data_IF_413462619238
#
_entry.id   IF_413462619238
#
_cell.length_a   1.000
_cell.length_b   1.000
_cell.length_c   1.000
_cell.angle_alpha   90.00
_cell.angle_beta   90.00
_cell.angle_gamma   90.00
#
_symmetry.space_group_name_H-M   'P 1'
#
loop_
_entity.id
_entity.type
_entity.pdbx_description
1 polymer ?
#
# COMPACT_ATOMS: atom_id res chain seq x y z
N UNK A 1 23.33 -10.68 8.65
CA UNK A 1 23.54 -11.53 7.68
C UNK A 1 22.20 -12.86 7.70
N UNK A 2 21.86 -13.18 8.95
CA UNK A 2 20.76 -14.14 8.65
C UNK A 2 19.17 -13.74 7.50
N UNK A 3 19.05 -12.72 7.74
CA UNK A 3 17.95 -11.58 7.02
C UNK A 3 18.09 -11.71 5.91
N UNK A 4 19.38 -11.76 5.21
CA UNK A 4 19.85 -11.73 3.75
C UNK A 4 19.41 -13.08 2.70
N UNK A 5 19.75 -14.18 3.51
CA UNK A 5 19.46 -15.35 3.09
C UNK A 5 18.09 -15.61 2.80
N UNK A 6 17.19 -15.50 4.09
CA UNK A 6 15.77 -15.19 3.94
C UNK A 6 15.18 -14.44 2.68
N UNK A 7 15.57 -13.56 2.31
CA UNK A 7 14.86 -12.24 1.09
C UNK A 7 15.28 -13.22 0.32
N UNK A 8 16.40 -13.78 -0.22
CA UNK A 8 16.59 -14.19 -1.44
C UNK A 8 15.59 -15.66 -1.87
N UNK A 9 16.02 -16.43 -0.46
CA UNK A 9 14.99 -17.69 -0.62
C UNK A 9 13.34 -17.16 -1.33
N UNK A 10 12.65 -16.10 -0.17
CA UNK A 10 11.73 -15.93 -0.62
C UNK A 10 11.24 -15.32 -2.03
N UNK A 11 12.27 -14.48 -2.61
CA UNK A 11 11.92 -14.12 -4.00
C UNK A 11 12.17 -15.24 -5.10
N UNK A 12 12.85 -15.87 -5.05
CA UNK A 12 13.00 -17.85 -5.61
C UNK A 12 11.35 -18.04 -5.73
N UNK A 13 11.27 -18.50 -4.36
CA UNK A 13 9.96 -18.95 -4.30
C UNK A 13 9.17 -18.39 -5.03
N UNK A 14 8.71 -16.65 -5.15
CA UNK A 14 7.93 -15.89 -6.19
C UNK A 14 8.41 -16.15 -7.14
N UNK A 15 9.49 -15.87 -7.69
CA UNK A 15 9.98 -16.63 -9.00
C UNK A 15 9.57 -17.98 -9.94
N UNK A 16 9.47 -19.23 -9.34
CA UNK A 16 8.94 -20.19 -9.62
C UNK A 16 7.56 -20.15 -9.41
N UNK A 17 7.04 -19.48 -8.33
CA UNK A 17 5.58 -19.72 -8.38
C UNK A 17 5.07 -19.09 -9.84
N UNK A 18 5.83 -18.11 -10.42
CA UNK A 18 5.23 -17.19 -11.66
C UNK A 18 5.50 -18.31 -12.62
N UNK A 19 6.63 -19.05 -12.39
CA UNK A 19 6.42 -19.89 -13.70
C UNK A 19 5.76 -21.00 -13.51
N UNK A 20 5.70 -21.70 -12.47
CA UNK A 20 5.07 -23.42 -12.06
C UNK A 20 3.42 -23.37 -11.83
N UNK A 21 2.84 -22.05 -11.64
CA UNK A 21 1.62 -22.39 -11.61
C UNK A 21 0.63 -21.73 -12.40
N UNK A 22 1.40 -21.05 -13.92
CA UNK A 22 0.68 -20.83 -14.71
C UNK A 22 0.43 -22.45 -15.44
N UNK A 23 1.60 -23.05 -15.19
CA UNK A 23 1.27 -24.87 -15.58
C UNK A 23 0.68 -25.64 -15.48
N UNK A 24 0.40 -25.83 -13.69
CA UNK A 24 -0.27 -26.20 -12.72
C UNK A 24 -1.77 -26.19 -12.91
N UNK A 25 -1.88 -24.55 -12.90
CA UNK A 25 -3.50 -24.16 -12.59
C UNK A 25 -4.00 -23.70 -13.85
N UNK A 26 -5.07 -24.57 -14.31
CA UNK A 26 -6.03 -24.19 -15.57
C UNK A 26 -7.35 -23.51 -15.55
N UNK A 27 -7.44 -22.92 -13.91
CA UNK A 27 -8.26 -22.35 -13.84
C UNK A 27 -8.04 -21.90 -11.94
N UNK A 28 -8.78 -20.90 -11.45
CA UNK A 28 -8.85 -20.16 -10.24
C UNK A 28 -9.35 -21.39 -9.05
N UNK A 29 -8.60 -22.15 -8.79
CA UNK A 29 -9.31 -23.12 -7.55
C UNK A 29 -8.94 -22.40 -6.09
N UNK A 30 -8.91 -23.47 -5.51
CA UNK A 30 -9.26 -23.14 -3.71
C UNK A 30 -7.81 -23.61 -3.59
N UNK A 31 -7.07 -24.32 -3.88
CA UNK A 31 -6.19 -24.36 -4.11
C UNK A 31 -4.49 -23.35 -4.36
N UNK A 32 -5.01 -22.91 -5.42
CA UNK A 32 -4.45 -21.85 -5.36
C UNK A 32 -4.66 -20.51 -5.14
N UNK A 33 -5.80 -20.21 -4.34
CA UNK A 33 -6.07 -19.61 -3.57
C UNK A 33 -5.36 -19.67 -2.20
N UNK A 34 -5.23 -20.38 -1.35
CA UNK A 34 -4.45 -20.90 -0.44
C UNK A 34 -3.33 -20.48 -0.51
N UNK A 35 -2.30 -20.89 -1.86
CA UNK A 35 -1.22 -20.95 -2.30
C UNK A 35 -0.86 -19.15 -2.47
N UNK A 36 -1.53 -18.43 -3.02
CA UNK A 36 -1.47 -17.01 -3.02
C UNK A 36 -1.33 -16.33 -1.60
N UNK A 37 -2.39 -16.66 -0.90
CA UNK A 37 -2.77 -16.13 0.18
C UNK A 37 -1.43 -16.29 0.79
N UNK A 38 -0.83 -17.96 1.14
CA UNK A 38 0.60 -18.31 2.23
C UNK A 38 1.24 -17.12 1.70
N UNK A 39 1.66 -17.03 -0.19
CA UNK A 39 2.41 -16.06 -0.03
C UNK A 39 2.72 -14.28 0.14
N UNK A 40 1.75 -14.32 0.05
CA UNK A 40 1.00 -13.08 0.39
C UNK A 40 1.65 -13.17 2.27
N UNK A 41 0.86 -13.62 3.04
CA UNK A 41 1.32 -13.85 4.48
C UNK A 41 2.47 -13.54 4.55
N UNK A 42 3.29 -14.73 4.03
CA UNK A 42 4.89 -14.30 4.38
C UNK A 42 5.63 -13.24 4.02
N UNK A 43 4.90 -12.26 2.55
CA UNK A 43 5.94 -11.27 2.24
C UNK A 43 5.56 -10.25 3.27
N UNK A 44 4.33 -10.29 3.77
CA UNK A 44 3.79 -9.22 4.97
C UNK A 44 4.80 -9.20 5.90
N UNK A 45 5.23 -10.04 6.65
CA UNK A 45 6.31 -10.45 7.47
C UNK A 45 7.62 -9.35 7.23
N UNK A 46 8.07 -9.96 5.89
CA UNK A 46 9.11 -9.59 5.35
C UNK A 46 8.83 -7.22 5.21
N UNK A 47 8.31 -7.49 4.25
CA UNK A 47 7.83 -5.92 4.36
C UNK A 47 7.37 -5.29 5.65
N UNK A 48 7.02 -5.44 6.89
CA UNK A 48 6.96 -4.67 8.00
C UNK A 48 8.20 -5.25 8.57
N UNK A 49 8.97 -6.26 8.49
CA UNK A 49 10.57 -5.80 8.87
C UNK A 49 11.51 -5.24 8.48
N UNK A 50 11.53 -5.13 7.39
CA UNK A 50 12.19 -4.05 6.09
C UNK A 50 11.90 -2.51 6.46
N UNK A 51 10.57 -2.51 7.00
CA UNK A 51 9.90 -1.14 7.00
C UNK A 51 10.22 -0.55 8.34
N UNK A 52 10.55 -1.47 9.42
CA UNK A 52 10.60 -0.87 10.47
C UNK A 52 11.42 0.38 10.95
N UNK A 53 12.60 0.68 10.13
CA UNK A 53 13.93 1.60 10.59
C UNK A 53 13.00 3.30 9.43
N UNK A 54 13.12 3.98 9.74
CA UNK A 54 12.68 4.95 9.01
C UNK A 54 14.38 6.07 8.92
N UNK A 55 15.23 5.30 9.15
CA UNK A 55 16.41 6.18 9.11
C UNK A 55 16.97 6.14 7.68
N UNK A 56 18.04 6.97 7.40
CA UNK A 56 18.99 7.72 6.07
C UNK A 56 19.97 7.14 6.08
N UNK A 57 20.59 5.98 6.56
CA UNK A 57 21.75 5.04 7.05
C UNK A 57 21.73 3.73 5.55
N UNK A 58 22.56 3.25 5.73
CA UNK A 58 23.32 2.62 4.61
C UNK A 58 22.19 1.18 4.74
N UNK A 59 21.75 0.69 6.12
CA UNK A 59 21.00 -0.53 6.42
C UNK A 59 19.49 -0.27 5.28
N UNK A 60 19.12 0.93 6.36
CA UNK A 60 17.92 1.56 5.72
C UNK A 60 17.75 1.63 4.40
N UNK A 61 18.40 2.13 3.26
CA UNK A 61 18.78 1.56 2.08
C UNK A 61 18.95 0.39 1.80
N UNK A 62 19.41 -0.51 1.96
CA UNK A 62 19.17 -1.22 1.44
C UNK A 62 17.98 -2.03 1.52
N UNK A 63 17.06 -2.02 3.42
CA UNK A 63 15.82 -2.29 3.69
C UNK A 63 14.95 -1.72 2.61
N UNK A 64 14.87 -1.02 2.05
CA UNK A 64 14.11 -0.27 1.07
C UNK A 64 14.80 -0.42 0.24
N UNK A 65 15.37 -1.00 -0.40
CA UNK A 65 15.59 -1.93 -1.83
C UNK A 65 14.80 -3.02 -1.50
N UNK A 66 15.43 -3.90 -0.54
CA UNK A 66 14.79 -5.76 -0.15
C UNK A 66 12.85 -5.47 -0.58
N UNK A 67 12.49 -3.81 -0.04
CA UNK A 67 11.21 -4.39 -0.01
C UNK A 67 10.16 -3.90 -0.91
N UNK A 68 11.36 -3.05 -1.83
CA UNK A 68 10.72 -2.58 -3.10
C UNK A 68 11.08 -4.12 -4.40
N UNK A 69 12.28 -5.09 -4.29
CA UNK A 69 11.84 -6.27 -4.90
C UNK A 69 10.95 -6.93 -4.25
N UNK A 70 10.48 -7.08 -3.03
CA UNK A 70 9.71 -8.28 -2.92
C UNK A 70 8.23 -7.67 -3.56
N UNK A 71 7.77 -6.30 -3.50
CA UNK A 71 6.47 -5.59 -4.23
C UNK A 71 6.40 -5.63 -5.83
N UNK A 72 7.50 -5.69 -5.97
CA UNK A 72 7.61 -5.78 -7.92
C UNK A 72 7.68 -7.38 -8.24
N UNK A 73 8.12 -8.37 -7.41
CA UNK A 73 7.80 -9.79 -7.33
C UNK A 73 6.40 -10.11 -6.92
N UNK A 74 6.09 -9.69 -6.00
CA UNK A 74 4.26 -9.93 -5.89
C UNK A 74 3.83 -9.25 -7.02
N UNK A 75 3.79 -8.39 -7.95
CA UNK A 75 3.28 -7.37 -8.92
C UNK A 75 3.56 -8.38 -10.14
N UNK A 76 5.12 -8.90 -10.49
CA UNK A 76 4.93 -9.77 -11.18
C UNK A 76 4.10 -10.96 -10.85
N UNK A 77 4.03 -11.96 -9.99
CA UNK A 77 3.44 -12.77 -9.58
C UNK A 77 1.99 -12.93 -10.22
N UNK A 78 0.72 -11.48 -9.82
CA UNK A 78 0.03 -11.38 -10.06
C UNK A 78 0.03 -11.07 -11.52
N UNK A 79 0.90 -10.62 -12.51
CA UNK A 79 1.00 -10.63 -14.06
C UNK A 79 0.92 -11.83 -14.62
N UNK A 80 1.64 -12.79 -13.86
CA UNK A 80 2.36 -13.99 -14.62
C UNK A 80 0.52 -14.99 -14.57
N UNK A 81 0.03 -14.95 -12.97
CA UNK A 81 -1.07 -15.69 -13.14
C UNK A 81 -2.16 -15.05 -14.00
N UNK A 82 -2.50 -13.93 -14.28
CA UNK A 82 -3.45 -12.96 -15.46
C UNK A 82 -4.63 -13.57 -14.77
N UNK A 83 -5.53 -14.20 -15.71
CA UNK A 83 -7.12 -13.92 -15.55
C UNK A 83 -7.08 -15.42 -14.09
N UNK A 84 -6.18 -16.11 -13.90
CA UNK A 84 -5.82 -17.01 -13.07
C UNK A 84 -5.82 -16.47 -11.39
N UNK A 85 -5.61 -14.91 -11.21
CA UNK A 85 -5.47 -14.03 -10.02
C UNK A 85 -6.58 -14.03 -9.83
N UNK A 86 -7.10 -14.17 -8.49
CA UNK A 86 -8.55 -13.80 -7.78
C UNK A 86 -9.13 -12.79 -7.78
N UNK A 87 -9.61 -12.05 -8.64
CA UNK A 87 -10.45 -10.96 -8.62
C UNK A 87 -10.81 -10.07 -7.19
N UNK A 88 -10.92 -11.01 -6.56
CA UNK A 88 -11.21 -10.32 -4.50
C UNK A 88 -9.96 -9.70 -4.33
N UNK A 89 -8.64 -10.15 -4.78
CA UNK A 89 -7.26 -9.81 -4.27
C UNK A 89 -6.72 -8.98 -4.97
N UNK A 90 -7.42 -7.48 -4.77
CA UNK A 90 -7.12 -6.09 -5.18
C UNK A 90 -5.33 -5.58 -5.03
N UNK A 91 -5.28 -6.09 -3.37
CA UNK A 91 -4.35 -5.17 -2.84
C UNK A 91 -3.52 -6.59 -2.31
N UNK A 92 -2.29 -6.04 -1.54
CA UNK A 92 -1.79 -6.70 -0.45
C UNK A 92 -1.03 -5.85 1.07
N UNK A 93 -0.99 -6.57 1.95
CA UNK A 93 -0.41 -5.45 2.95
C UNK A 93 0.77 -4.95 2.59
N UNK A 94 1.28 -3.78 3.05
CA UNK A 94 2.55 -3.40 3.20
C UNK A 94 2.93 -3.07 3.61
N UNK A 95 2.41 -2.46 5.00
CA UNK A 95 2.85 -2.43 6.16
C UNK A 95 2.43 -2.55 7.20
N UNK A 96 2.86 -2.60 8.62
CA UNK A 96 1.77 -2.46 9.71
C UNK A 96 2.68 -1.88 10.90
N UNK A 97 2.15 -0.57 11.43
CA UNK A 97 3.23 -0.44 12.51
C UNK A 97 2.42 0.65 13.42
N UNK A 98 2.72 0.88 14.87
CA UNK A 98 2.36 1.50 15.85
C UNK A 98 2.55 2.97 15.43
N UNK A 99 1.44 4.31 16.33
CA UNK A 99 2.22 5.61 16.44
C UNK A 99 1.20 6.27 17.44
N UNK A 100 1.63 6.35 18.56
CA UNK A 100 1.51 6.50 19.82
C UNK A 100 0.44 5.33 20.46
N UNK A 101 -0.59 5.70 20.22
CA UNK A 101 -1.76 5.09 20.31
C UNK A 101 -3.13 4.42 19.54
N UNK A 102 -1.98 4.70 18.09
CA UNK A 102 -3.23 4.21 17.17
C UNK A 102 -2.09 2.95 16.74
N UNK A 103 -2.72 1.90 15.82
CA UNK A 103 -2.49 0.94 15.12
C UNK A 103 -2.69 1.54 13.47
N UNK A 104 -1.78 1.08 12.53
CA UNK A 104 -2.07 1.58 11.33
C UNK A 104 -1.46 0.77 10.24
N UNK A 105 -2.54 -0.36 9.58
CA UNK A 105 -2.03 -1.32 8.63
C UNK A 105 -2.30 -0.42 7.19
N UNK A 106 -0.71 -1.02 6.31
CA UNK A 106 -0.97 -0.18 5.10
C UNK A 106 -1.18 -1.14 4.18
N UNK A 107 -2.04 -1.16 3.08
CA UNK A 107 -2.26 -1.82 1.92
C UNK A 107 -1.47 -0.93 0.62
N UNK A 108 -1.00 -2.01 -0.09
CA UNK A 108 -0.62 -1.07 -1.41
C UNK A 108 -1.64 -1.82 -2.87
N UNK A 109 -2.44 -0.95 -3.44
CA UNK A 109 -2.72 -1.84 -4.32
C UNK A 109 -2.01 -2.46 -5.55
N UNK A 110 -2.40 -3.79 -6.26
CA UNK A 110 -1.88 -4.33 -7.46
C UNK A 110 -1.74 -3.35 -8.64
N UNK A 111 -2.89 -2.52 -8.97
CA UNK A 111 -3.04 -1.69 -9.87
C UNK A 111 -3.54 -0.30 -9.56
N UNK A 112 -3.92 0.54 -10.10
CA UNK A 112 -4.29 2.30 -9.35
C UNK A 112 -6.12 1.34 -9.60
N UNK A 113 -6.86 2.08 -7.91
CA UNK A 113 -7.95 1.76 -7.89
C UNK A 113 -8.51 2.91 -8.08
N UNK A 114 -9.72 3.04 -9.03
CA UNK A 114 -10.34 4.60 -8.97
C UNK A 114 -10.91 4.94 -7.22
N UNK A 115 -10.59 6.42 -7.21
CA UNK A 115 -11.24 6.91 -6.12
C UNK A 115 -12.54 7.56 -6.16
N UNK A 116 -12.78 7.94 -7.00
CA UNK A 116 -14.64 8.37 -7.22
C UNK A 116 -15.08 7.52 -8.62
N UNK A 117 -15.78 7.20 -7.92
CA UNK A 117 -17.37 7.17 -9.33
C UNK A 117 -17.16 8.00 -10.33
N UNK A 118 -17.26 7.87 -11.59
CA UNK A 118 -17.23 9.33 -12.13
C UNK A 118 -15.89 9.29 -12.74
N UNK A 119 -14.52 9.76 -11.68
CA UNK A 119 -13.26 10.73 -11.90
C UNK A 119 -13.01 9.36 -12.40
N UNK A 120 -12.62 8.76 -13.58
CA UNK A 120 -10.97 7.84 -13.88
C UNK A 120 -10.27 8.24 -14.23
N UNK A 121 -9.46 9.73 -13.39
CA UNK A 121 -8.06 10.32 -13.34
C UNK A 121 -7.99 10.53 -12.38
N UNK A 122 -8.50 10.19 -10.92
CA UNK A 122 -8.29 10.28 -9.50
C UNK A 122 -8.30 8.80 -9.59
N UNK A 123 -7.59 8.39 -9.12
CA UNK A 123 -6.76 7.10 -8.59
C UNK A 123 -6.29 6.50 -7.11
N UNK A 124 -6.60 5.60 -6.11
CA UNK A 124 -5.75 5.63 -4.90
C UNK A 124 -4.39 4.52 -5.29
N UNK A 125 -3.49 4.32 -4.63
CA UNK A 125 -2.42 3.59 -4.91
C UNK A 125 -2.08 3.12 -3.61
N UNK A 126 -1.85 3.57 -2.49
CA UNK A 126 -2.24 3.29 -1.64
C UNK A 126 -2.96 3.38 -0.26
N UNK A 127 -3.16 3.11 0.62
CA UNK A 127 -4.10 3.27 1.85
C UNK A 127 -3.54 3.02 2.87
N UNK A 128 -4.02 3.73 4.38
CA UNK A 128 -3.00 3.58 5.49
C UNK A 128 -4.49 3.55 6.41
N UNK A 129 -4.68 2.55 7.16
CA UNK A 129 -6.06 2.45 7.83
C UNK A 129 -5.24 2.49 8.97
N UNK A 130 -6.06 3.80 9.88
CA UNK A 130 -5.71 3.93 11.43
C UNK A 130 -6.84 3.29 12.62
N UNK A 131 -6.22 2.47 13.72
CA UNK A 131 -7.12 2.07 13.90
C UNK A 131 -6.81 2.83 15.94
N UNK A 132 -7.89 2.92 16.12
CA UNK A 132 -7.67 3.18 17.77
C UNK A 132 -7.12 2.03 18.45
N UNK A 133 -7.34 2.18 19.80
CA UNK A 133 -6.63 0.80 21.09
C UNK A 133 -7.87 0.25 21.46
N UNK A 134 -9.18 0.50 20.93
CA UNK A 134 -10.37 -0.36 20.66
C UNK A 134 -10.14 -1.11 18.98
N UNK A 135 -9.71 -1.13 18.13
CA UNK A 135 -9.65 -1.99 17.03
C UNK A 135 -10.15 -0.93 16.31
N UNK A 136 -11.27 0.43 16.22
CA UNK A 136 -12.34 0.94 15.92
C UNK A 136 -11.43 1.54 14.82
N UNK A 137 -11.61 1.52 13.31
CA UNK A 137 -11.13 2.78 12.30
C UNK A 137 -11.55 4.16 12.34
N UNK A 138 -10.36 5.03 12.53
CA UNK A 138 -10.90 6.66 13.32
C UNK A 138 -10.57 7.16 11.84
N UNK A 139 -9.64 6.98 10.72
CA UNK A 139 -9.41 7.41 9.59
C UNK A 139 -8.17 7.15 9.22
N UNK A 140 -8.64 6.63 7.30
CA UNK A 140 -7.66 6.62 6.12
C UNK A 140 -6.72 8.08 5.66
N UNK A 141 -5.44 7.54 5.42
CA UNK A 141 -5.04 7.88 4.46
C UNK A 141 -4.77 7.33 3.20
N UNK A 142 -4.76 8.33 2.16
CA UNK A 142 -4.46 7.81 0.69
C UNK A 142 -3.57 8.51 0.12
N UNK A 143 -2.43 7.95 -0.58
CA UNK A 143 -1.76 7.88 -1.89
C UNK A 143 -2.82 8.56 -3.30
N UNK A 144 -3.03 9.61 -3.37
CA UNK A 144 -3.89 9.89 -4.43
C UNK A 144 -3.26 10.00 -5.36
N UNK A 145 -3.34 9.77 -6.95
CA UNK A 145 -3.00 10.13 -8.32
C UNK A 145 -3.95 10.81 -8.97
N UNK A 146 -3.78 12.05 -9.35
CA UNK A 146 -4.78 12.77 -9.90
C UNK A 146 -3.82 13.34 -11.48
N UNK A 147 -5.10 12.94 -12.28
CA UNK A 147 -4.45 13.48 -13.77
C UNK A 147 -5.62 14.86 -14.41
N UNK A 148 -5.50 15.85 -13.60
CA UNK A 148 -6.85 17.19 -13.79
C UNK A 148 -6.14 17.92 -15.60
N UNK A 149 -6.73 17.56 -16.62
CA UNK A 149 -6.92 18.55 -17.59
C UNK A 149 -5.22 18.24 -18.61
N UNK A 150 -4.52 17.33 -18.56
CA UNK A 150 -3.54 17.12 -19.19
C UNK A 150 -2.34 17.04 -18.88
N UNK A 151 -2.63 17.89 -17.38
CA UNK A 151 -1.63 18.54 -16.50
C UNK A 151 0.07 17.65 -15.87
N UNK A 152 -0.44 16.30 -16.70
CA UNK A 152 0.41 14.79 -16.54
C UNK A 152 -0.50 14.76 -14.93
N UNK A 153 0.85 13.47 -14.49
CA UNK A 153 0.10 13.08 -12.90
C UNK A 153 0.73 13.68 -12.06
N UNK A 154 -0.25 13.80 -10.94
CA UNK A 154 0.03 14.63 -9.66
C UNK A 154 -0.75 13.84 -8.55
N UNK A 155 0.34 14.06 -7.65
CA UNK A 155 0.24 12.76 -6.16
C UNK A 155 0.47 13.69 -5.09
N UNK A 156 -0.46 13.32 -4.21
CA UNK A 156 -1.14 14.01 -3.35
C UNK A 156 -1.58 12.94 -2.04
N UNK A 157 -0.92 13.43 -0.58
CA UNK A 157 -1.32 12.51 0.19
C UNK A 157 -3.07 13.34 0.75
N UNK A 158 -3.77 12.44 0.93
CA UNK A 158 -5.12 12.92 1.39
C UNK A 158 -5.34 12.05 2.43
N UNK A 159 -6.09 12.70 3.81
CA UNK A 159 -6.99 12.12 4.70
C UNK A 159 -7.93 12.41 5.02
N UNK A 160 -8.89 10.96 4.85
CA UNK A 160 -10.59 10.72 5.14
C UNK A 160 -10.94 10.73 6.84
N UNK A 161 -11.92 11.53 7.04
CA UNK A 161 -12.19 10.66 8.20
C UNK A 161 -13.94 10.92 7.92
N UNK A 162 -14.99 10.37 9.28
CA UNK A 162 -16.33 10.56 8.93
C UNK A 162 -16.98 11.85 8.22
N UNK A 163 -15.95 13.11 9.06
CA UNK A 163 -17.47 14.09 8.24
C UNK A 163 -16.35 14.94 6.53
N UNK A 164 -15.22 14.66 6.18
CA UNK A 164 -14.80 15.17 5.00
C UNK A 164 -13.46 14.66 5.00
N UNK A 165 -12.58 15.56 4.44
CA UNK A 165 -10.91 14.78 3.65
C UNK A 165 -10.32 16.31 3.80
N UNK A 166 -9.08 16.10 4.07
CA UNK A 166 -7.98 17.22 4.06
C UNK A 166 -6.94 16.68 2.81
N UNK A 167 -6.16 17.62 2.58
CA UNK A 167 -4.58 16.95 2.08
C UNK A 167 -3.56 17.67 2.82
N UNK A 168 -2.91 16.45 3.30
CA UNK A 168 -2.21 16.39 3.86
C UNK A 168 -0.67 16.99 3.90
N UNK A 169 -0.35 16.12 2.30
CA UNK A 169 0.87 16.84 1.55
C UNK A 169 0.93 16.84 0.19
N UNK A 170 1.47 16.98 -0.41
CA UNK A 170 1.38 17.12 -1.98
C UNK A 170 3.15 17.24 -2.57
N UNK A 171 3.09 15.89 -3.27
CA UNK A 171 4.34 15.49 -3.88
C UNK A 171 4.43 16.08 -5.40
N UNK A 172 3.72 16.41 -5.79
CA UNK A 172 3.91 17.09 -7.53
C UNK A 172 3.72 15.78 -8.31
N UNK A 173 4.55 15.69 -9.58
CA UNK A 173 4.67 15.09 -10.59
C UNK A 173 4.97 13.60 -10.54
N UNK A 174 6.18 13.54 -9.47
CA UNK A 174 6.70 12.20 -9.46
C UNK A 174 5.89 11.12 -8.46
N UNK A 175 5.68 9.96 -8.06
CA UNK A 175 5.44 9.07 -7.16
C UNK A 175 6.39 9.14 -6.16
N UNK A 176 5.77 9.62 -5.01
CA UNK A 176 7.12 9.86 -3.56
C UNK A 176 7.62 8.27 -3.63
N UNK A 177 8.23 7.92 -2.96
CA UNK A 177 8.74 6.98 -2.03
C UNK A 177 8.18 6.44 -0.73
N UNK A 178 7.66 5.33 -0.82
CA UNK A 178 6.96 4.46 0.43
C UNK A 178 7.24 5.07 1.91
N UNK A 179 8.54 5.24 2.13
CA UNK A 179 9.23 5.57 3.28
C UNK A 179 9.01 7.26 3.79
N UNK A 180 8.86 7.75 2.46
CA UNK A 180 8.99 9.78 2.73
C UNK A 180 7.15 9.64 2.69
N UNK A 181 5.97 8.69 2.72
CA UNK A 181 4.82 8.43 2.96
C UNK A 181 4.39 8.54 3.92
N UNK A 182 5.05 7.50 4.45
CA UNK A 182 4.77 6.44 6.28
C UNK A 182 5.51 7.86 7.05
N UNK A 183 6.63 8.39 6.87
CA UNK A 183 6.93 9.70 7.75
C UNK A 183 6.01 10.41 7.63
N UNK A 184 5.53 10.93 6.80
CA UNK A 184 4.18 12.11 6.74
C UNK A 184 2.87 11.39 7.11
N UNK A 185 2.68 10.46 6.85
CA UNK A 185 1.48 9.94 8.19
C UNK A 185 2.21 9.84 9.39
N UNK A 186 2.94 9.43 10.03
CA UNK A 186 3.66 9.04 11.37
C UNK A 186 3.37 10.58 11.67
N UNK A 187 4.52 11.19 11.44
CA UNK A 187 3.94 13.14 11.94
C UNK A 187 2.83 13.76 11.73
N UNK A 188 2.06 13.35 10.56
CA UNK A 188 0.56 13.97 10.66
C UNK A 188 -0.50 13.46 12.43
N UNK A 189 0.22 12.17 12.50
CA UNK A 189 -0.88 11.13 13.50
C UNK A 189 -0.02 11.82 14.91
N UNK A 190 1.16 12.12 15.00
CA UNK A 190 2.00 12.41 16.17
C UNK A 190 1.74 13.56 16.63
N UNK A 191 0.70 14.62 15.83
CA UNK A 191 0.60 15.74 15.66
C UNK A 191 1.96 17.19 15.75
N UNK A 192 3.05 16.58 14.61
CA UNK A 192 4.09 16.76 14.47
C UNK A 192 3.83 17.46 13.01
N UNK A 193 2.81 17.04 12.60
CA UNK A 193 2.56 17.57 11.08
C UNK A 193 1.82 18.99 10.94
N UNK A 194 2.14 19.98 9.98
CA UNK A 194 1.45 21.22 9.79
C UNK A 194 -0.27 20.65 9.55
N UNK A 195 -0.88 22.28 10.16
CA UNK A 195 -2.15 22.34 9.43
C UNK A 195 -2.85 21.72 8.14
N UNK A 196 -3.72 21.42 7.93
CA UNK A 196 -4.16 20.99 6.93
C UNK A 196 -3.87 22.11 5.44
N UNK A 197 -3.42 21.61 4.74
CA UNK A 197 -3.20 23.09 3.62
C UNK A 197 -4.83 23.32 3.16
N UNK A 198 -5.53 22.32 3.27
CA UNK A 198 -6.78 22.80 2.51
C UNK A 198 -7.96 21.94 3.27
N UNK A 199 -8.63 22.42 3.91
CA UNK A 199 -9.76 21.33 4.10
C UNK A 199 -11.26 21.42 3.23
N UNK A 200 -11.24 20.37 2.42
CA UNK A 200 -12.64 20.63 1.16
C UNK A 200 -13.45 20.12 2.27
N UNK A 201 -14.46 20.81 2.21
CA UNK A 201 -15.73 19.89 3.06
C UNK A 201 -16.56 19.66 1.74
N UNK A 202 -16.12 18.38 1.21
CA UNK A 202 -17.12 17.76 0.17
C UNK A 202 -18.42 17.54 0.84
N UNK A 203 -19.63 18.27 -0.10
CA UNK A 203 -20.91 17.37 -0.31
C UNK A 203 -20.63 15.96 0.32
N UNK A 204 -21.48 15.63 1.25
CA UNK A 204 -22.30 13.80 1.99
C UNK A 204 -22.41 13.29 1.04
N UNK A 205 -21.89 12.94 0.20
CA UNK A 205 -22.13 11.24 -0.68
C UNK A 205 -21.70 10.13 -0.07
N UNK A 206 -22.68 9.94 0.70
CA UNK A 206 -22.63 8.27 1.01
C UNK A 206 -21.63 7.66 2.40
N UNK A 207 -21.85 6.79 2.85
CA UNK A 207 -21.11 6.04 3.71
C UNK A 207 -19.80 5.76 2.97
N UNK A 208 -18.54 6.94 3.37
CA UNK A 208 -17.18 6.53 3.42
C UNK A 208 -16.37 5.45 4.22
N UNK A 209 -17.31 4.49 5.01
CA UNK A 209 -16.51 3.78 5.69
C UNK A 209 -16.88 1.89 6.16
N UNK A 210 -17.29 1.63 4.52
CA UNK A 210 -17.65 0.19 4.91
C UNK A 210 -16.31 -0.46 3.90
#
# INVERSE_FOLDING_TARGET
MAAAVDLEFLLNTIDEACQEWQQKFQTTTQELLQSIQQVLGVCVEYLIELSKSTADDEQSKQDRLGAKRIVFKLKQLKSSLGNLWPASITSFTRDRFDVDTYNVETIEFFEPVQFYPGFPYMMKLYEWSVYNTNGTLVYRYFLEKSELMGSGPYYVLGKAFSHGRSQIHSYGPTIPDYNQMKIHVISNLSGHGSQPLTTMTVPRFGPWLQ
#
